data_IF_157946225443
#
_entry.id   IF_157946225443
#
_cell.length_a   1.000
_cell.length_b   1.000
_cell.length_c   1.000
_cell.angle_alpha   90.00
_cell.angle_beta   90.00
_cell.angle_gamma   90.00
#
_symmetry.space_group_name_H-M   'P 1'
#
loop_
_entity.id
_entity.type
_entity.pdbx_description
1 polymer ?
#
# COMPACT_ATOMS: atom_id res chain seq x y z
N UNK A 1 4.28 17.41 -30.07
CA UNK A 1 5.59 17.53 -29.08
C UNK A 1 5.24 16.46 -28.25
N UNK A 2 5.90 14.94 -28.13
CA UNK A 2 5.65 14.36 -27.34
C UNK A 2 6.71 14.26 -25.90
N UNK A 3 5.46 15.02 -24.80
CA UNK A 3 5.97 15.52 -23.20
C UNK A 3 6.81 14.96 -22.64
N UNK A 4 8.00 14.03 -22.49
CA UNK A 4 8.39 13.25 -22.03
C UNK A 4 8.56 13.67 -20.21
N UNK A 5 8.51 13.12 -19.66
CA UNK A 5 8.76 13.28 -17.82
C UNK A 5 10.27 12.95 -17.38
N UNK A 6 10.49 13.50 -16.91
CA UNK A 6 11.75 13.25 -16.00
C UNK A 6 12.14 12.31 -15.16
N UNK A 7 12.73 11.30 -14.81
CA UNK A 7 13.17 10.41 -13.72
C UNK A 7 12.78 10.43 -12.62
N UNK A 8 13.02 11.92 -11.99
CA UNK A 8 12.05 12.30 -10.64
C UNK A 8 10.72 12.56 -10.64
N UNK A 9 10.28 12.77 -11.55
CA UNK A 9 8.85 12.56 -12.08
C UNK A 9 8.28 11.47 -11.92
N UNK A 10 8.99 10.15 -12.76
CA UNK A 10 8.63 9.22 -12.72
C UNK A 10 8.74 8.29 -11.44
N UNK A 11 9.90 8.49 -11.10
CA UNK A 11 9.95 7.59 -9.58
C UNK A 11 8.95 8.26 -8.63
N UNK A 12 8.67 9.64 -8.68
CA UNK A 12 7.83 10.15 -7.20
C UNK A 12 6.20 9.29 -8.14
N UNK A 13 5.78 9.17 -9.09
CA UNK A 13 4.68 8.67 -9.51
C UNK A 13 5.01 6.58 -8.81
N UNK A 14 5.83 6.24 -9.13
CA UNK A 14 5.91 4.75 -8.77
C UNK A 14 6.19 4.84 -7.10
N UNK A 15 7.01 5.64 -6.60
CA UNK A 15 7.11 5.90 -5.33
C UNK A 15 5.40 6.30 -4.53
N UNK A 16 4.59 7.10 -4.85
CA UNK A 16 3.60 7.63 -4.35
C UNK A 16 2.28 5.98 -4.37
N UNK A 17 2.78 5.52 -5.52
CA UNK A 17 1.71 4.12 -5.65
C UNK A 17 2.08 2.86 -4.82
N UNK A 18 3.52 2.83 -4.65
CA UNK A 18 4.06 1.64 -3.54
C UNK A 18 4.40 2.36 -1.82
N UNK A 19 4.30 3.75 -2.15
CA UNK A 19 4.35 4.14 -0.79
C UNK A 19 3.47 4.33 0.22
N UNK A 20 1.73 4.24 -0.39
CA UNK A 20 0.47 4.10 0.28
C UNK A 20 0.42 2.85 0.75
N UNK A 21 1.11 1.57 0.35
CA UNK A 21 0.69 0.48 0.50
C UNK A 21 1.97 0.31 2.55
N UNK A 22 2.70 1.34 2.25
CA UNK A 22 3.54 0.78 3.67
C UNK A 22 2.59 1.94 4.98
N UNK A 23 1.71 2.24 4.80
CA UNK A 23 1.15 2.79 5.94
C UNK A 23 0.28 1.42 6.41
N UNK A 24 -0.54 0.79 5.41
CA UNK A 24 -2.08 -0.48 6.10
C UNK A 24 -1.32 -1.87 5.83
N UNK A 25 -0.50 -1.84 5.50
CA UNK A 25 -0.35 -3.27 4.70
C UNK A 25 0.48 -4.30 6.16
N UNK A 26 1.38 -3.32 6.69
CA UNK A 26 2.05 -4.23 7.75
C UNK A 26 1.02 -4.10 9.10
N UNK A 27 -0.31 -3.34 9.18
CA UNK A 27 -1.06 -3.66 10.01
C UNK A 27 -1.74 -4.41 10.06
N UNK A 28 -2.16 -4.57 8.38
CA UNK A 28 -3.14 -5.82 7.75
C UNK A 28 -2.70 -7.39 8.05
N UNK A 29 -1.43 -7.25 7.67
CA UNK A 29 -0.47 -8.33 8.17
C UNK A 29 -0.36 -8.75 9.61
N UNK A 30 -0.06 -7.97 10.51
CA UNK A 30 -0.36 -8.22 11.95
C UNK A 30 -0.95 -8.58 11.97
N UNK A 31 -2.76 -8.02 11.83
CA UNK A 31 -3.66 -8.37 12.08
C UNK A 31 -4.26 -9.97 11.54
N UNK A 32 -3.45 -10.43 10.26
CA UNK A 32 -3.87 -11.45 9.59
C UNK A 32 -2.75 -12.52 10.53
N UNK A 33 -1.78 -12.74 10.55
CA UNK A 33 -0.79 -13.73 10.89
C UNK A 33 -0.27 -13.47 12.07
N UNK A 34 -0.71 -12.25 13.11
CA UNK A 34 0.21 -11.85 14.46
C UNK A 34 1.55 -10.94 14.69
N UNK A 35 2.26 -11.44 15.46
CA UNK A 35 2.87 -10.38 15.93
C UNK A 35 4.79 -10.76 14.81
N UNK A 36 4.22 -11.53 14.60
CA UNK A 36 5.31 -12.40 13.31
C UNK A 36 5.27 -11.72 12.38
N UNK A 37 4.34 -10.76 11.46
CA UNK A 37 4.32 -9.96 10.48
C UNK A 37 4.93 -9.50 9.85
N UNK A 38 5.99 -8.45 11.02
CA UNK A 38 7.22 -8.02 9.81
C UNK A 38 8.21 -8.60 9.47
N UNK A 39 8.78 -9.46 9.68
CA UNK A 39 9.69 -10.69 9.14
C UNK A 39 8.79 -11.09 7.89
N UNK A 40 7.80 -11.46 7.31
CA UNK A 40 6.99 -11.42 5.77
C UNK A 40 7.09 -10.42 5.35
N UNK A 41 6.80 -9.15 5.89
CA UNK A 41 7.05 -7.59 5.33
C UNK A 41 8.66 -7.80 4.32
N UNK A 42 9.57 -8.10 5.70
CA UNK A 42 11.06 -8.39 5.29
C UNK A 42 11.03 -9.38 3.61
N UNK A 43 10.90 -10.06 4.30
CA UNK A 43 10.71 -11.20 3.09
C UNK A 43 9.92 -10.53 1.65
N UNK A 44 8.96 -9.97 1.63
CA UNK A 44 8.23 -9.61 0.48
C UNK A 44 8.90 -8.55 -0.06
N UNK A 45 9.78 -7.53 0.68
CA UNK A 45 10.39 -6.62 0.24
C UNK A 45 11.95 -7.13 -0.64
N UNK A 46 12.57 -8.17 0.20
CA UNK A 46 13.57 -8.63 -0.26
C UNK A 46 12.90 -9.46 -2.04
N UNK A 47 11.94 -10.40 -1.42
CA UNK A 47 11.26 -10.46 -2.64
C UNK A 47 10.86 -9.37 -4.15
N UNK A 48 10.72 -8.56 -3.37
CA UNK A 48 10.48 -6.94 -4.36
C UNK A 48 11.40 -7.05 -5.15
N UNK A 49 12.84 -6.77 -4.94
CA UNK A 49 13.86 -6.60 -5.50
C UNK A 49 14.22 -7.39 -6.68
N UNK A 50 13.74 -8.87 -6.82
CA UNK A 50 13.95 -9.80 -7.66
C UNK A 50 12.89 -9.40 -8.81
N UNK A 51 11.42 -9.24 -8.63
CA UNK A 51 10.16 -9.08 -9.50
C UNK A 51 10.40 -7.81 -10.33
N UNK A 52 11.35 -6.57 -9.50
CA UNK A 52 11.99 -5.04 -9.83
C UNK A 52 12.93 -5.44 -11.09
N UNK A 53 13.71 -6.34 -10.76
CA UNK A 53 14.79 -6.97 -11.64
C UNK A 53 14.48 -7.33 -12.95
N UNK A 54 13.15 -8.41 -13.34
CA UNK A 54 12.27 -8.45 -14.14
C UNK A 54 11.63 -7.61 -15.12
N UNK A 55 10.95 -6.15 -13.62
CA UNK A 55 10.53 -5.59 -14.64
C UNK A 55 11.39 -4.45 -15.77
N UNK A 56 12.61 -4.70 -15.35
CA UNK A 56 13.31 -3.51 -15.81
C UNK A 56 13.75 -4.02 -16.60
N UNK A 57 14.52 -5.85 -17.06
CA UNK A 57 14.93 -6.34 -17.99
C UNK A 57 13.70 -6.71 -18.88
N UNK A 58 12.53 -6.40 -18.58
CA UNK A 58 11.28 -6.48 -20.03
C UNK A 58 11.29 -5.36 -20.29
N UNK A 59 11.07 -4.00 -19.23
CA UNK A 59 11.19 -2.72 -20.41
C UNK A 59 12.36 -2.44 -21.04
N UNK A 60 13.57 -3.09 -20.64
CA UNK A 60 14.64 -3.05 -21.85
C UNK A 60 14.14 -3.84 -22.96
N UNK A 61 13.90 -5.02 -23.15
CA UNK A 61 13.82 -5.45 -24.40
C UNK A 61 12.06 -5.34 -25.09
N UNK A 62 11.32 -4.88 -24.62
CA UNK A 62 10.13 -4.16 -24.72
C UNK A 62 9.85 -2.85 -25.49
N UNK A 63 10.42 -1.72 -25.38
CA UNK A 63 10.71 -0.53 -25.76
C UNK A 63 9.25 0.05 -25.92
N UNK A 64 8.59 0.49 -25.36
CA UNK A 64 7.04 0.92 -25.08
C UNK A 64 6.31 0.02 -25.03
N UNK A 65 6.40 -1.07 -25.08
CA UNK A 65 6.10 -1.86 -24.89
C UNK A 65 4.60 -2.04 -22.72
N UNK A 66 3.47 -1.71 -22.69
CA UNK A 66 3.00 -1.77 -21.23
C UNK A 66 2.89 -3.32 -21.15
N UNK A 67 2.15 -4.01 -19.75
CA UNK A 67 2.12 -5.16 -19.31
C UNK A 67 1.39 -5.90 -20.46
N UNK A 68 0.05 -5.57 -21.32
CA UNK A 68 0.10 -6.04 -22.43
C UNK A 68 0.94 -6.97 -23.44
N UNK A 69 1.58 -6.16 -24.19
CA UNK A 69 2.66 -6.10 -25.20
C UNK A 69 3.48 -7.13 -24.73
N UNK A 70 4.33 -6.87 -23.52
CA UNK A 70 5.64 -7.68 -22.67
C UNK A 70 4.87 -8.93 -23.06
N UNK A 71 3.76 -9.45 -22.07
CA UNK A 71 3.14 -10.27 -22.05
C UNK A 71 2.64 -11.40 -23.58
N UNK A 72 2.21 -10.27 -24.34
CA UNK A 72 1.62 -11.12 -25.83
C UNK A 72 3.01 -11.39 -26.42
N UNK A 73 4.22 -10.52 -26.57
CA UNK A 73 5.18 -11.48 -27.31
C UNK A 73 6.27 -12.50 -26.54
N UNK A 74 6.05 -12.36 -25.06
CA UNK A 74 6.83 -13.58 -24.68
C UNK A 74 5.89 -15.01 -24.55
N UNK A 75 4.55 -14.77 -24.03
CA UNK A 75 3.86 -15.82 -24.01
C UNK A 75 2.45 -15.88 -24.78
N UNK A 76 2.55 -15.34 -25.33
CA UNK A 76 1.15 -15.17 -26.69
C UNK A 76 -0.39 -14.41 -25.62
N UNK A 77 -1.23 -14.33 -26.79
CA UNK A 77 -2.29 -13.65 -27.10
C UNK A 77 -3.24 -13.61 -26.06
N UNK A 78 -3.34 -15.46 -24.88
CA UNK A 78 -4.15 -15.12 -24.37
C UNK A 78 -4.26 -15.49 -22.75
N UNK A 79 -2.38 -15.19 -22.57
CA UNK A 79 -2.17 -14.55 -21.88
C UNK A 79 -2.24 -13.57 -21.04
N UNK A 80 -1.87 -12.87 -22.24
CA UNK A 80 -1.71 -11.15 -22.54
C UNK A 80 -3.15 -10.67 -21.90
N UNK A 81 -4.23 -11.31 -22.34
CA UNK A 81 -5.54 -10.83 -21.53
C UNK A 81 -5.79 -11.11 -20.45
N UNK A 82 -5.32 -12.05 -19.86
CA UNK A 82 -5.49 -12.37 -18.33
C UNK A 82 -5.04 -11.58 -17.98
N UNK A 83 -3.54 -11.37 -18.17
CA UNK A 83 -2.81 -10.56 -17.62
C UNK A 83 -2.98 -8.71 -17.61
N UNK A 84 -4.19 -8.43 -18.15
CA UNK A 84 -4.52 -6.96 -18.65
C UNK A 84 -6.24 -6.88 -17.86
N UNK A 85 -6.82 -7.68 -17.92
CA UNK A 85 -7.87 -8.03 -16.97
C UNK A 85 -7.53 -7.97 -15.67
N UNK A 86 -6.46 -8.67 -14.81
CA UNK A 86 -5.86 -8.60 -13.44
C UNK A 86 -5.49 -7.06 -13.80
N UNK A 87 -4.64 -6.64 -14.34
CA UNK A 87 -4.25 -5.41 -14.37
C UNK A 87 -5.29 -4.35 -13.91
N UNK A 88 -6.13 -4.27 -14.90
CA UNK A 88 -7.47 -3.75 -14.79
C UNK A 88 -8.08 -3.71 -14.03
N UNK A 89 -8.60 -4.92 -12.95
CA UNK A 89 -8.74 -5.18 -11.52
C UNK A 89 -8.31 -4.49 -10.55
N UNK A 90 -7.20 -5.08 -10.61
CA UNK A 90 -6.11 -4.13 -9.51
C UNK A 90 -6.15 -2.68 -9.30
N UNK A 91 -6.39 -1.71 -10.81
CA UNK A 91 -6.16 -0.21 -10.87
C UNK A 91 -7.78 0.13 -10.41
N UNK A 92 -8.87 -0.78 -10.46
CA UNK A 92 -10.78 -0.31 -10.49
C UNK A 92 -9.93 -0.60 -8.94
N UNK A 93 -9.63 -1.38 -8.22
CA UNK A 93 -9.67 -1.88 -6.48
C UNK A 93 -8.52 -0.61 -5.77
N UNK A 94 -7.20 -0.66 -6.25
CA UNK A 94 -6.45 0.20 -5.83
C UNK A 94 -6.80 1.86 -5.07
N UNK A 95 -7.74 2.35 -6.11
CA UNK A 95 -7.91 3.97 -5.90
C UNK A 95 -9.04 3.92 -5.00
N UNK A 96 -10.33 2.88 -4.83
CA UNK A 96 -10.97 3.19 -3.86
C UNK A 96 -10.63 2.85 -2.34
N UNK A 97 -9.75 1.37 -1.94
CA UNK A 97 -9.41 0.81 -1.24
C UNK A 97 -8.09 1.87 -0.73
N UNK A 98 -7.61 2.90 -1.48
CA UNK A 98 -6.63 3.44 -0.93
C UNK A 98 -7.85 5.15 -0.39
N UNK A 99 -8.73 5.25 -0.97
CA UNK A 99 -9.72 6.23 -0.62
C UNK A 99 -10.47 6.25 0.76
N UNK A 100 -10.75 4.67 0.80
CA UNK A 100 -11.86 4.44 2.01
C UNK A 100 -10.69 4.24 3.92
N UNK A 101 -9.17 3.85 3.24
CA UNK A 101 -8.41 4.45 4.14
C UNK A 101 -8.15 5.15 4.39
N UNK A 102 -7.64 6.04 3.67
CA UNK A 102 -7.55 7.29 4.10
C UNK A 102 -8.43 7.76 4.95
N UNK A 103 -10.14 7.93 4.86
CA UNK A 103 -11.37 8.10 5.20
C UNK A 103 -11.35 7.78 6.48
N UNK A 104 -10.67 6.26 6.79
CA UNK A 104 -10.58 5.54 7.84
C UNK A 104 -9.71 6.06 9.23
N UNK A 105 -8.42 6.30 8.25
CA UNK A 105 -7.12 7.17 9.01
C UNK A 105 -7.72 8.16 9.49
N UNK A 106 -8.40 9.50 8.63
CA UNK A 106 -9.17 10.79 8.91
C UNK A 106 -10.18 10.70 10.16
N UNK A 107 -11.12 9.89 10.07
CA UNK A 107 -11.94 9.50 11.13
C UNK A 107 -11.51 9.03 12.64
N UNK A 108 -10.69 8.25 11.84
CA UNK A 108 -9.71 7.57 13.49
C UNK A 108 -9.00 8.49 14.23
N UNK A 109 -8.24 9.72 13.87
CA UNK A 109 -7.62 11.00 14.33
C UNK A 109 -8.36 11.75 14.71
N UNK A 110 -9.25 11.87 14.37
CA UNK A 110 -10.96 12.72 14.87
C UNK A 110 -10.81 12.27 16.16
N UNK A 111 -11.12 10.97 16.33
CA UNK A 111 -11.70 10.27 17.32
C UNK A 111 -10.87 10.07 18.33
N UNK A 112 -9.56 9.91 18.15
CA UNK A 112 -8.34 9.84 19.03
C UNK A 112 -8.18 10.83 19.73
N UNK A 113 -8.04 12.13 18.80
CA UNK A 113 -7.53 13.37 19.22
C UNK A 113 -9.21 14.01 20.27
N UNK A 114 -10.18 13.61 19.99
CA UNK A 114 -11.43 13.84 20.77
C UNK A 114 -11.47 13.16 22.13
N UNK A 115 -10.93 11.87 22.14
CA UNK A 115 -10.81 10.91 23.09
C UNK A 115 -9.48 11.58 24.59
N UNK A 116 -8.41 12.18 23.73
CA UNK A 116 -7.39 12.38 24.61
C UNK A 116 -7.66 14.16 24.64
N UNK A 117 -8.40 14.72 23.98
CA UNK A 117 -9.04 16.14 24.57
C UNK A 117 -10.10 16.05 26.20
N UNK A 118 -10.29 14.75 25.70
CA UNK A 118 -11.91 14.42 27.15
C UNK A 118 -10.42 13.84 28.07
N UNK A 119 -9.79 13.41 28.00
CA UNK A 119 -8.97 12.65 29.62
C UNK A 119 -7.91 13.75 29.75
N UNK A 120 -7.58 14.82 29.25
CA UNK A 120 -6.99 15.93 29.63
C UNK A 120 -8.35 17.18 30.24
N UNK A 121 -9.14 16.57 30.18
CA UNK A 121 -10.40 17.74 30.66
C UNK A 121 -10.63 19.35 29.13
N UNK A 122 -10.01 19.07 28.08
CA UNK A 122 -10.31 20.19 27.71
C UNK A 122 -11.79 20.26 26.59
N UNK A 123 -12.77 19.14 27.02
CA UNK A 123 -13.83 19.22 26.25
C UNK A 123 -14.85 19.31 26.82
N UNK A 124 -15.36 20.83 26.45
CA UNK A 124 -16.77 21.51 27.54
C UNK A 124 -17.67 20.37 28.15
N UNK A 125 -18.09 20.61 29.29
CA UNK A 125 -19.77 19.81 29.68
C UNK A 125 -20.78 20.04 28.43
N UNK A 126 -21.20 20.87 27.64
CA UNK A 126 -22.17 21.19 26.93
C UNK A 126 -21.56 20.45 25.72
N UNK A 127 -20.70 19.83 25.31
CA UNK A 127 -20.64 18.95 24.04
C UNK A 127 -20.81 17.34 24.50
N UNK A 128 -20.47 17.00 26.00
CA UNK A 128 -20.91 15.80 26.06
C UNK A 128 -22.18 15.63 26.27
N UNK A 129 -23.06 16.84 26.96
CA UNK A 129 -24.64 16.68 26.87
C UNK A 129 -25.18 16.60 25.65
N UNK A 130 -24.65 17.22 24.55
CA UNK A 130 -24.73 17.49 22.96
C UNK A 130 -24.78 16.01 22.34
N UNK A 131 -23.93 14.96 22.75
CA UNK A 131 -23.40 13.76 22.22
C UNK A 131 -23.24 12.67 23.15
N UNK A 132 -24.45 12.63 24.26
CA UNK A 132 -24.38 11.72 25.27
C UNK A 132 -23.00 10.94 25.43
N UNK A 133 -21.75 11.71 25.50
CA UNK A 133 -20.44 11.53 26.05
C UNK A 133 -19.90 12.04 25.33
N UNK A 134 -18.43 11.71 24.98
CA UNK A 134 -17.44 12.03 24.03
C UNK A 134 -17.41 12.54 22.52
N UNK A 135 -17.30 12.93 21.82
CA UNK A 135 -17.43 13.38 20.43
C UNK A 135 -17.53 12.67 19.40
N UNK A 136 -17.83 11.30 18.67
CA UNK A 136 -17.53 10.84 18.12
C UNK A 136 -18.12 10.42 16.65
N UNK A 137 -17.18 10.56 15.36
CA UNK A 137 -17.29 10.32 14.17
C UNK A 137 -17.63 9.33 14.25
N UNK A 138 -18.67 8.51 13.04
CA UNK A 138 -18.67 7.28 12.55
C UNK A 138 -17.96 6.99 11.08
N UNK A 139 -16.78 6.24 11.66
CA UNK A 139 -15.57 5.98 10.99
C UNK A 139 -16.42 5.42 9.21
N UNK A 140 -17.07 4.46 9.53
CA UNK A 140 -17.29 3.87 8.34
C UNK A 140 -18.32 4.99 7.14
N UNK A 141 -19.34 5.50 7.59
CA UNK A 141 -19.81 6.79 7.49
C UNK A 141 -19.09 7.76 6.52
N UNK A 142 -18.05 8.15 7.64
CA UNK A 142 -17.06 8.58 7.25
C UNK A 142 -15.62 8.67 5.90
N UNK A 143 -16.04 7.49 6.22
CA UNK A 143 -14.80 6.87 4.70
C UNK A 143 -15.49 6.57 3.95
N UNK A 144 -16.83 6.39 3.61
CA UNK A 144 -17.47 5.84 2.08
C UNK A 144 -18.12 7.64 1.63
N UNK A 145 -18.22 8.91 2.65
CA UNK A 145 -18.48 10.09 2.10
C UNK A 145 -17.04 10.36 1.82
N UNK A 146 -16.00 10.29 2.31
CA UNK A 146 -14.56 10.86 1.82
C UNK A 146 -13.93 10.28 0.53
N UNK A 147 -14.43 9.03 0.71
CA UNK A 147 -13.95 8.06 -0.74
C UNK A 147 -14.62 8.33 -2.00
N UNK A 148 -16.08 8.75 -1.79
CA UNK A 148 -16.52 9.17 -3.07
C UNK A 148 -16.18 10.71 -3.18
N UNK A 149 -15.81 11.23 -2.31
CA UNK A 149 -15.46 13.15 -2.42
C UNK A 149 -14.12 13.33 -3.44
N UNK A 150 -13.51 12.12 -2.91
CA UNK A 150 -11.61 11.98 -3.70
C UNK A 150 -12.24 11.83 -4.79
N UNK A 151 -12.98 10.16 -4.85
CA UNK A 151 -12.84 10.02 -6.11
C UNK A 151 -13.51 10.91 -7.25
N UNK A 152 -14.70 11.92 -7.21
CA UNK A 152 -14.98 12.67 -7.52
C UNK A 152 -14.21 13.74 -8.04
N UNK A 153 -13.08 14.22 -7.02
CA UNK A 153 -12.06 15.16 -7.35
C UNK A 153 -11.11 14.70 -8.51
N UNK A 154 -10.86 13.27 -8.21
CA UNK A 154 -9.46 12.85 -8.95
C UNK A 154 -10.23 12.89 -10.70
N UNK A 155 -11.27 12.28 -10.70
CA UNK A 155 -12.02 12.51 -11.80
C UNK A 155 -12.07 13.80 -12.72
N UNK A 156 -12.24 14.83 -11.83
CA UNK A 156 -12.59 15.99 -12.45
C UNK A 156 -10.90 16.67 -12.66
N UNK A 157 -9.99 16.43 -11.87
CA UNK A 157 -8.69 16.52 -12.30
C UNK A 157 -7.83 15.59 -13.42
N UNK A 158 -8.68 14.47 -13.12
CA UNK A 158 -7.94 13.69 -14.88
C UNK A 158 -8.62 14.29 -15.99
N UNK A 159 -9.60 15.31 -16.12
CA UNK A 159 -10.70 15.85 -16.98
C UNK A 159 -9.14 16.80 -17.42
N UNK A 160 -8.57 17.14 -16.94
CA UNK A 160 -7.40 18.67 -16.54
C UNK A 160 -6.36 17.87 -17.82
N UNK A 161 -5.73 16.94 -17.93
CA UNK A 161 -4.33 16.91 -18.59
C UNK A 161 -3.57 16.15 -17.33
N UNK A 162 -2.47 15.59 -17.86
CA UNK A 162 -1.64 14.53 -17.47
C UNK A 162 -0.21 15.80 -16.98
N UNK A 163 0.12 16.89 -17.29
CA UNK A 163 1.05 17.70 -17.00
C UNK A 163 0.87 18.44 -15.54
N UNK A 164 -0.09 18.87 -15.57
CA UNK A 164 -0.61 19.45 -14.16
C UNK A 164 -0.58 18.31 -12.92
N UNK A 165 -0.78 16.76 -12.99
CA UNK A 165 -0.55 16.04 -12.33
C UNK A 165 0.78 15.45 -11.84
N UNK A 166 1.39 15.65 -12.50
CA UNK A 166 3.05 14.89 -12.23
C UNK A 166 3.29 16.33 -11.44
N UNK A 167 3.40 17.45 -11.56
CA UNK A 167 4.21 18.31 -10.77
C UNK A 167 3.61 18.00 -8.60
N UNK A 168 2.08 17.94 -9.22
CA UNK A 168 1.06 17.63 -7.79
C UNK A 168 1.74 16.63 -7.19
N UNK A 169 2.28 15.37 -8.06
CA UNK A 169 3.00 13.89 -7.63
C UNK A 169 4.03 14.13 -7.03
N UNK A 170 4.93 14.93 -7.32
CA UNK A 170 6.53 15.46 -6.78
C UNK A 170 6.15 16.10 -5.52
N UNK A 171 4.92 16.87 -5.12
CA UNK A 171 5.11 17.35 -3.83
C UNK A 171 4.61 16.61 -2.88
N UNK A 172 3.62 15.88 -3.19
CA UNK A 172 2.85 14.62 -2.59
C UNK A 172 3.86 13.64 -2.06
N UNK A 173 5.05 13.42 -2.92
CA UNK A 173 6.05 12.68 -2.49
C UNK A 173 7.02 13.23 -1.38
N UNK A 174 7.43 14.62 -1.66
CA UNK A 174 8.40 15.03 -1.04
C UNK A 174 6.94 15.30 0.61
N UNK A 175 6.29 15.37 0.59
CA UNK A 175 5.08 15.70 1.94
C UNK A 175 5.28 14.44 2.21
N UNK A 176 5.00 13.07 1.91
CA UNK A 176 5.20 11.64 2.34
C UNK A 176 6.64 11.59 3.10
N UNK A 177 7.62 12.02 2.32
CA UNK A 177 8.95 11.63 2.54
C UNK A 177 9.49 12.44 4.08
N UNK A 178 8.73 13.55 4.31
CA UNK A 178 9.11 14.71 5.81
C UNK A 178 8.34 13.47 6.62
N UNK A 179 6.84 13.21 5.82
CA UNK A 179 6.26 12.91 7.32
C UNK A 179 6.99 11.11 7.85
N UNK A 180 7.31 10.42 6.73
CA UNK A 180 8.10 9.01 7.24
C UNK A 180 9.09 9.03 8.26
N UNK A 181 10.14 10.58 7.75
CA UNK A 181 11.11 10.64 8.50
C UNK A 181 10.70 11.59 9.91
N UNK A 182 9.64 12.06 9.99
CA UNK A 182 8.95 12.23 11.22
C UNK A 182 8.65 11.26 12.30
N UNK A 183 7.87 10.39 11.81
CA UNK A 183 7.51 9.02 11.88
C UNK A 183 8.51 7.81 12.51
N UNK A 184 9.46 8.00 11.54
CA UNK A 184 10.56 6.92 12.20
C UNK A 184 11.33 7.73 13.59
N UNK A 185 11.72 9.78 13.17
CA UNK A 185 12.68 10.21 14.34
C UNK A 185 11.51 10.08 15.54
N UNK A 186 10.09 9.65 15.23
CA UNK A 186 9.03 9.57 16.89
C UNK A 186 9.14 7.91 17.15
N UNK A 187 8.99 6.79 16.41
CA UNK A 187 9.67 5.41 16.37
C UNK A 187 10.56 5.29 17.83
N UNK A 188 11.78 6.26 16.65
CA UNK A 188 13.06 5.92 17.74
C UNK A 188 12.91 6.82 19.08
N UNK A 189 12.15 7.89 19.47
CA UNK A 189 11.72 8.38 20.80
C UNK A 189 11.28 7.33 21.65
N UNK A 190 10.29 6.85 20.55
CA UNK A 190 9.31 6.25 21.47
C UNK A 190 9.84 4.87 22.07
N UNK A 191 10.87 4.05 20.93
CA UNK A 191 11.37 2.97 21.75
C UNK A 191 12.74 3.28 22.61
N UNK A 192 13.17 4.74 22.51
CA UNK A 192 13.88 4.91 23.90
C UNK A 192 13.92 5.51 25.19
N UNK A 193 12.01 5.30 25.32
CA UNK A 193 11.52 6.00 26.58
C UNK A 193 10.81 5.07 26.76
N UNK A 194 10.14 3.98 25.99
CA UNK A 194 8.53 3.04 26.68
C UNK A 194 9.79 1.41 26.22
N UNK A 195 10.85 1.32 26.11
CA UNK A 195 11.39 0.47 25.30
C UNK A 195 10.72 -0.73 23.93
N UNK A 196 11.70 -1.70 23.62
CA UNK A 196 11.34 -2.55 22.95
C UNK A 196 10.29 -3.49 22.99
N UNK A 197 9.41 -4.22 22.17
CA UNK A 197 8.45 -5.21 22.20
C UNK A 197 9.57 -6.38 21.17
N UNK A 198 9.91 -7.57 21.30
CA UNK A 198 10.80 -8.16 20.20
C UNK A 198 9.74 -8.51 19.49
N UNK A 199 10.20 -8.58 18.19
CA UNK A 199 9.54 -9.50 16.82
C UNK A 199 9.61 -10.78 17.22
N UNK A 200 8.65 -11.66 17.27
CA UNK A 200 8.89 -13.08 17.82
C UNK A 200 9.18 -13.20 16.22
N UNK A 201 9.77 -14.33 16.39
CA UNK A 201 10.74 -14.75 14.89
C UNK A 201 9.43 -16.04 14.47
N UNK A 202 8.82 -16.29 13.05
CA UNK A 202 8.02 -16.72 12.32
C UNK A 202 8.27 -18.06 12.36
N UNK A 203 7.69 -18.73 13.51
CA UNK A 203 8.18 -20.04 14.69
C UNK A 203 6.43 -20.28 14.51
N UNK A 204 6.05 -22.08 14.17
CA UNK A 204 4.77 -22.21 14.19
C UNK A 204 3.66 -21.68 15.26
N UNK A 205 4.55 -21.84 16.22
CA UNK A 205 3.74 -21.04 18.06
C UNK A 205 3.68 -19.65 17.96
N UNK A 206 4.26 -18.78 17.13
CA UNK A 206 4.38 -17.51 16.93
C UNK A 206 3.37 -17.05 15.97
N UNK A 207 2.82 -18.35 15.06
CA UNK A 207 2.10 -17.58 13.98
C UNK A 207 0.60 -17.46 14.25
N UNK A 208 -0.42 -16.62 14.61
CA UNK A 208 -1.81 -16.66 14.87
C UNK A 208 -2.70 -16.23 13.54
N UNK A 209 -3.18 -17.27 13.32
CA UNK A 209 -4.08 -16.68 11.85
C UNK A 209 -5.47 -16.27 12.46
N UNK A 210 -5.95 -14.74 11.93
CA UNK A 210 -7.30 -14.52 12.25
C UNK A 210 -8.16 -15.54 11.31
N UNK A 211 -9.82 -15.65 11.74
CA UNK A 211 -10.42 -16.18 10.98
C UNK A 211 -10.74 -15.60 9.62
N UNK A 212 -10.52 -14.57 9.43
CA UNK A 212 -10.51 -13.54 7.92
C UNK A 212 -9.56 -14.02 7.13
N UNK A 213 -8.32 -14.45 7.90
CA UNK A 213 -7.25 -14.69 7.21
C UNK A 213 -7.24 -16.15 6.67
N UNK A 214 -7.86 -16.75 7.11
CA UNK A 214 -7.90 -18.38 6.85
C UNK A 214 -9.09 -18.85 5.36
N UNK A 215 -9.82 -17.40 5.48
CA UNK A 215 -10.98 -17.53 4.12
C UNK A 215 -11.67 -18.71 3.86
N UNK A 216 -11.32 -19.42 2.95
CA UNK A 216 -12.35 -21.05 2.67
C UNK A 216 -11.94 -22.18 3.33
N UNK A 217 -10.64 -21.55 4.19
CA UNK A 217 -10.22 -22.90 4.81
C UNK A 217 -10.27 -23.02 6.50
N UNK A 218 -11.47 -22.13 6.33
CA UNK A 218 -12.04 -21.41 8.04
C UNK A 218 -13.19 -22.79 8.06
N UNK A 219 -13.71 -23.52 7.28
CA UNK A 219 -14.82 -24.47 7.45
C UNK A 219 -14.55 -25.75 7.67
N UNK A 220 -13.10 -26.31 7.13
CA UNK A 220 -12.07 -27.21 7.22
C UNK A 220 -11.46 -27.74 8.90
N UNK A 221 -11.87 -29.08 9.18
CA UNK A 221 -11.01 -29.31 10.09
C UNK A 221 -9.78 -29.41 10.30
N UNK A 222 -8.80 -28.94 9.01
CA UNK A 222 -7.52 -28.36 9.10
C UNK A 222 -7.40 -26.94 9.42
N UNK A 223 -8.16 -26.21 9.53
CA UNK A 223 -7.87 -24.61 10.08
C UNK A 223 -6.89 -24.68 11.27
N UNK A 224 -7.44 -25.27 12.50
CA UNK A 224 -6.81 -25.40 13.75
C UNK A 224 -5.62 -26.11 13.60
N UNK A 225 -5.03 -27.34 12.77
CA UNK A 225 -4.33 -28.03 12.15
C UNK A 225 -3.16 -27.15 11.66
N UNK A 226 -3.69 -26.46 10.71
CA UNK A 226 -2.96 -26.40 9.36
C UNK A 226 -1.50 -25.32 9.74
N UNK A 227 -1.37 -24.29 10.31
CA UNK A 227 -0.38 -23.41 11.14
C UNK A 227 0.85 -24.70 11.94
N UNK A 228 0.42 -25.70 12.29
CA UNK A 228 1.23 -26.77 13.27
C UNK A 228 1.66 -27.84 12.58
N UNK A 229 0.94 -28.58 11.59
CA UNK A 229 0.84 -29.35 10.47
C UNK A 229 1.75 -29.07 9.67
N UNK A 230 1.65 -28.04 8.90
CA UNK A 230 2.24 -28.26 7.56
C UNK A 230 3.22 -26.43 7.31
N UNK A 231 3.96 -26.30 8.32
CA UNK A 231 4.41 -24.86 8.50
C UNK A 231 4.82 -24.40 7.24
N UNK A 232 5.14 -25.09 6.25
CA UNK A 232 5.92 -24.11 4.79
C UNK A 232 4.30 -23.77 3.91
N UNK A 233 3.11 -24.16 4.29
CA UNK A 233 1.34 -23.36 4.19
C UNK A 233 1.08 -22.65 5.03
N UNK A 234 1.59 -22.94 6.21
CA UNK A 234 1.48 -21.19 7.27
C UNK A 234 2.32 -20.06 6.56
N UNK A 235 3.44 -20.15 5.96
CA UNK A 235 4.30 -19.65 5.67
C UNK A 235 3.84 -18.73 4.61
N UNK A 236 3.38 -19.82 3.15
CA UNK A 236 2.52 -19.33 2.33
C UNK A 236 1.85 -18.54 2.41
N UNK A 237 0.73 -18.52 3.20
CA UNK A 237 -0.62 -17.76 3.89
C UNK A 237 -0.08 -16.71 4.55
N UNK A 238 1.03 -16.76 5.21
CA UNK A 238 1.11 -15.70 5.65
C UNK A 238 2.36 -14.47 4.96
N UNK A 239 2.34 -14.95 3.79
CA UNK A 239 3.72 -14.48 2.48
C UNK A 239 2.28 -13.65 1.74
N UNK A 240 1.54 -14.16 1.31
CA UNK A 240 0.41 -14.12 0.94
C UNK A 240 -0.96 -12.93 1.13
N UNK A 241 -0.57 -12.78 2.54
CA UNK A 241 -0.97 -11.61 3.35
C UNK A 241 -0.24 -10.38 3.53
N UNK A 242 1.35 -10.24 3.09
CA UNK A 242 1.99 -9.47 2.94
C UNK A 242 2.29 -9.11 1.31
N UNK A 243 2.13 -9.90 0.87
CA UNK A 243 2.38 -9.34 -0.54
C UNK A 243 1.91 -8.16 -1.12
N UNK A 244 0.84 -7.50 -0.21
CA UNK A 244 0.06 -6.20 -0.66
C UNK A 244 0.83 -5.32 -0.34
N UNK A 245 2.18 -5.56 0.37
CA UNK A 245 3.54 -4.25 0.83
C UNK A 245 4.35 -3.82 -0.78
N UNK A 246 3.95 -5.40 -2.06
CA UNK A 246 4.91 -4.82 -2.69
C UNK A 246 4.10 -4.07 -4.20
N UNK A 247 2.61 -4.05 -3.60
CA UNK A 247 1.73 -3.44 -4.72
C UNK A 247 2.18 -1.93 -5.43
N UNK A 248 2.39 -1.79 -6.51
CA UNK A 248 2.56 -0.74 -7.07
C UNK A 248 4.27 -0.76 -7.95
N UNK A 249 4.70 -1.63 -7.82
CA UNK A 249 5.88 -2.03 -8.89
C UNK A 249 5.87 -2.14 -9.99
N UNK A 250 4.48 -2.44 -10.74
CA UNK A 250 3.67 -2.84 -12.16
C UNK A 250 3.72 -1.29 -12.78
N UNK A 251 3.40 0.04 -11.93
CA UNK A 251 3.72 1.35 -12.50
C UNK A 251 4.58 1.80 -13.04
N UNK A 252 5.99 1.10 -12.61
CA UNK A 252 7.16 1.09 -13.47
C UNK A 252 7.26 0.91 -14.70
N UNK A 253 6.65 -0.15 -15.23
CA UNK A 253 6.43 -0.76 -16.66
C UNK A 253 5.65 0.33 -17.67
N UNK A 254 4.58 0.74 -16.50
CA UNK A 254 3.68 1.96 -17.66
C UNK A 254 4.44 3.95 -17.72
N UNK A 255 5.11 3.77 -17.01
CA UNK A 255 5.91 4.97 -16.44
C UNK A 255 6.78 4.75 -17.73
N UNK A 256 7.38 3.79 -18.06
CA UNK A 256 8.74 4.13 -19.16
C UNK A 256 8.22 4.42 -20.58
N UNK A 257 6.89 4.22 -20.67
CA UNK A 257 6.36 4.86 -21.83
C UNK A 257 6.45 6.25 -21.74
N UNK A 258 6.78 7.03 -20.81
CA UNK A 258 6.73 8.94 -20.71
C UNK A 258 7.97 9.57 -20.24
N UNK A 259 8.88 8.33 -20.01
CA UNK A 259 10.02 8.74 -19.60
C UNK A 259 10.84 9.17 -20.49
N UNK A 260 11.89 9.85 -20.23
CA UNK A 260 12.90 10.74 -21.10
C UNK A 260 13.76 9.91 -21.49
N UNK A 261 14.63 10.19 -22.66
CA UNK A 261 15.82 9.57 -23.42
C UNK A 261 17.21 10.47 -22.27
N UNK A 262 17.68 9.22 -22.00
CA UNK A 262 18.10 7.90 -22.17
C UNK A 262 17.11 7.03 -21.60
N UNK A 263 16.34 6.37 -22.12
CA UNK A 263 15.37 5.24 -21.01
C UNK A 263 16.14 4.66 -20.20
N UNK A 264 16.48 3.52 -20.81
CA UNK A 264 17.01 2.66 -19.88
C UNK A 264 17.75 3.20 -18.35
N UNK A 265 18.64 4.07 -18.55
CA UNK A 265 19.16 4.55 -17.59
C UNK A 265 18.64 5.50 -16.90
N UNK A 266 17.92 6.12 -17.31
CA UNK A 266 16.27 6.48 -16.49
C UNK A 266 15.19 6.10 -15.61
N UNK A 267 14.95 4.97 -16.29
CA UNK A 267 14.09 3.84 -15.85
C UNK A 267 15.25 2.86 -14.48
N UNK A 268 16.69 2.86 -14.54
CA UNK A 268 17.62 2.02 -13.54
C UNK A 268 17.47 3.27 -12.69
N UNK A 269 17.63 4.53 -12.88
CA UNK A 269 17.48 4.95 -11.72
C UNK A 269 16.35 5.38 -11.21
N UNK A 270 15.39 5.59 -11.37
CA UNK A 270 13.89 5.56 -10.77
C UNK A 270 13.61 4.21 -10.43
N UNK A 271 13.92 3.38 -10.67
CA UNK A 271 13.75 1.86 -10.23
C UNK A 271 14.71 2.04 -8.79
N UNK A 272 15.84 2.32 -8.71
CA UNK A 272 16.13 2.05 -7.55
C UNK A 272 15.96 3.07 -6.47
N UNK A 273 15.80 4.29 -6.70
CA UNK A 273 14.88 5.39 -5.87
C UNK A 273 13.57 4.79 -5.39
#
# INVERSE_FOLDING_TARGET
>A
MLTFISYWRAAAIVLNDLGSSAFYAAGIAEQAIGKSAPWFIVGVMLFSFTVRAVYVESCSMFVRGGVYRVVKEALGGTLAKISVSALMFDYILTGPISGVSAGQYIAGLINDTFITADSHGWIPRSMHLMFHGTPRVDVNWTSVVFAVAVTMYFWWQNTKGIQESSEKALRVMQITTVMVVILLAWSAVTLLKQGYQPVPLPTPDNLKFSPEALGFLKHTDLAHDLARKFGLFGILIAFGHSVLAMSGEESLAQVNRELAHPKLKNLKRAAII
#
